data_IF_593396204921
#
_entry.id   IF_593396204921
#
_cell.length_a   1.000
_cell.length_b   1.000
_cell.length_c   1.000
_cell.angle_alpha   90.00
_cell.angle_beta   90.00
_cell.angle_gamma   90.00
#
_symmetry.space_group_name_H-M   'P 1'
#
loop_
_entity.id
_entity.type
_entity.pdbx_description
1 polymer ?
#
# COMPACT_ATOMS: atom_id res chain seq x y z
N UNK A 1 10.94 17.36 3.47
CA UNK A 1 11.93 16.27 3.86
C UNK A 1 12.95 16.96 4.69
N UNK A 2 13.40 18.24 4.39
CA UNK A 2 14.94 17.75 4.97
C UNK A 2 14.78 18.67 6.92
N UNK A 3 13.41 19.45 7.18
CA UNK A 3 13.10 19.71 8.41
C UNK A 3 13.18 17.76 9.36
N UNK A 4 12.06 16.89 8.38
CA UNK A 4 12.10 15.62 9.40
C UNK A 4 13.88 15.07 9.61
N UNK A 5 14.83 15.12 8.55
CA UNK A 5 15.86 14.40 8.93
C UNK A 5 16.77 15.31 9.81
N UNK A 6 16.61 16.70 9.94
CA UNK A 6 17.07 17.34 10.67
C UNK A 6 16.90 17.30 12.11
N UNK A 7 15.52 17.10 12.37
CA UNK A 7 14.35 16.95 13.52
C UNK A 7 14.42 15.18 13.95
N UNK A 8 15.08 14.65 13.22
CA UNK A 8 15.38 13.05 13.68
C UNK A 8 17.04 12.69 13.80
N UNK A 9 17.70 13.52 14.00
CA UNK A 9 19.28 13.90 14.02
C UNK A 9 20.06 12.87 12.63
N UNK A 10 19.13 12.68 11.73
CA UNK A 10 19.86 12.59 9.99
C UNK A 10 20.53 13.43 9.57
N UNK A 11 21.95 12.80 9.63
CA UNK A 11 23.05 13.38 9.38
C UNK A 11 23.44 12.95 7.73
N UNK A 12 23.64 11.70 7.40
CA UNK A 12 24.83 10.74 6.60
C UNK A 12 22.89 10.59 5.43
N UNK A 13 23.53 10.17 4.34
CA UNK A 13 22.72 9.58 3.04
C UNK A 13 22.42 7.94 3.98
N UNK A 14 22.75 7.09 4.44
CA UNK A 14 22.87 5.81 4.57
C UNK A 14 21.59 5.94 5.78
N UNK A 15 21.66 6.89 6.97
CA UNK A 15 20.89 7.21 8.08
C UNK A 15 19.79 7.15 7.58
N UNK A 16 18.92 7.77 6.28
CA UNK A 16 17.73 8.09 5.74
C UNK A 16 17.34 6.46 5.30
N UNK A 17 18.00 5.42 5.57
CA UNK A 17 17.41 4.35 5.48
C UNK A 17 16.47 3.53 6.87
N UNK A 18 16.68 4.41 7.13
CA UNK A 18 15.82 4.06 8.60
C UNK A 18 14.74 4.76 9.23
N UNK A 19 14.67 5.86 8.06
CA UNK A 19 13.75 7.13 8.47
C UNK A 19 12.14 6.05 8.84
N UNK A 20 11.87 5.38 8.22
CA UNK A 20 10.64 4.68 8.52
C UNK A 20 10.15 4.49 10.05
N UNK A 21 11.71 3.55 10.32
CA UNK A 21 11.76 3.40 11.77
C UNK A 21 12.11 4.50 12.84
N UNK A 22 12.72 5.63 12.92
CA UNK A 22 12.94 6.89 13.08
C UNK A 22 11.37 7.49 13.25
N UNK A 23 10.79 7.65 12.52
CA UNK A 23 8.97 8.23 12.82
C UNK A 23 8.11 7.16 13.05
N UNK A 24 8.53 5.86 12.78
CA UNK A 24 7.45 4.85 13.21
C UNK A 24 7.19 5.04 14.78
N UNK A 25 8.19 5.13 15.57
CA UNK A 25 8.64 4.71 17.35
C UNK A 25 9.33 6.38 17.23
N UNK A 26 9.09 7.70 16.43
CA UNK A 26 9.39 8.53 16.94
C UNK A 26 10.96 9.07 17.82
N UNK A 27 11.79 8.19 17.37
CA UNK A 27 12.98 8.18 18.10
C UNK A 27 14.05 9.02 17.24
N UNK A 28 14.79 9.36 17.73
CA UNK A 28 16.06 10.37 16.79
C UNK A 28 17.07 8.75 16.83
N UNK A 29 17.56 9.36 15.27
CA UNK A 29 18.69 8.52 15.03
C UNK A 29 19.65 7.32 15.85
N UNK A 30 20.12 8.71 16.43
CA UNK A 30 21.31 7.44 17.52
C UNK A 30 20.79 7.24 18.97
N UNK A 31 19.68 6.85 18.81
CA UNK A 31 18.93 6.60 20.01
C UNK A 31 18.02 5.03 19.41
N UNK A 32 17.88 4.77 18.32
CA UNK A 32 17.26 4.04 17.24
C UNK A 32 18.50 2.89 17.11
N UNK A 33 19.22 3.36 16.66
CA UNK A 33 20.85 2.71 16.53
C UNK A 33 21.50 1.80 17.98
N UNK A 34 20.86 2.08 18.88
CA UNK A 34 21.20 1.54 20.20
C UNK A 34 20.27 0.89 20.62
N UNK A 35 18.66 1.40 20.68
CA UNK A 35 17.60 0.31 21.05
C UNK A 35 17.35 -0.87 20.70
N UNK A 36 16.99 -1.85 21.45
CA UNK A 36 16.51 -3.05 21.11
C UNK A 36 15.12 -2.71 20.17
N UNK A 37 15.06 -3.45 18.66
CA UNK A 37 14.06 -3.18 18.10
C UNK A 37 12.62 -3.91 18.46
N UNK A 38 13.27 -5.46 18.98
CA UNK A 38 11.68 -5.95 18.99
C UNK A 38 11.17 -5.49 20.49
N UNK A 39 11.47 -4.89 21.27
CA UNK A 39 10.96 -3.87 22.05
C UNK A 39 10.78 -2.31 21.94
N UNK A 40 10.65 -1.62 20.93
CA UNK A 40 10.42 -0.53 20.64
C UNK A 40 8.78 -0.25 19.87
N UNK A 41 8.44 0.87 21.12
CA UNK A 41 6.58 0.79 20.76
C UNK A 41 6.10 1.85 19.81
N UNK A 42 5.51 1.47 18.94
CA UNK A 42 4.99 2.44 17.81
C UNK A 42 4.03 3.54 18.46
N UNK A 43 4.29 4.58 17.99
CA UNK A 43 3.83 5.88 18.48
C UNK A 43 3.39 6.29 17.41
N UNK A 44 1.42 6.58 17.87
CA UNK A 44 0.64 7.03 17.21
C UNK A 44 1.14 8.30 16.29
N UNK A 45 1.50 8.85 16.84
CA UNK A 45 1.67 10.50 16.54
C UNK A 45 2.57 10.17 15.02
N UNK A 46 3.92 9.27 15.21
CA UNK A 46 4.43 8.28 14.34
C UNK A 46 4.15 8.06 13.03
N UNK A 47 3.13 7.02 13.07
CA UNK A 47 2.34 6.16 12.16
C UNK A 47 1.42 7.67 11.57
N UNK A 48 0.80 8.33 12.18
CA UNK A 48 -0.29 9.42 11.46
C UNK A 48 0.68 10.29 10.80
N UNK A 49 2.01 10.65 10.97
CA UNK A 49 3.43 11.35 10.15
C UNK A 49 3.51 11.18 8.68
N UNK A 50 3.46 9.45 8.68
CA UNK A 50 3.74 8.95 8.29
C UNK A 50 2.58 8.01 6.79
N UNK A 51 1.61 8.39 7.66
CA UNK A 51 0.47 8.00 6.56
C UNK A 51 0.14 9.29 5.92
N UNK A 52 0.12 10.73 6.68
CA UNK A 52 0.09 12.11 6.16
C UNK A 52 1.24 12.04 5.06
N UNK A 53 2.47 11.61 5.49
CA UNK A 53 3.48 11.90 4.35
C UNK A 53 3.16 10.75 2.93
N UNK A 54 2.90 9.82 3.22
CA UNK A 54 1.94 8.91 1.57
C UNK A 54 1.40 9.54 1.43
N UNK A 55 0.43 10.26 1.40
CA UNK A 55 -0.40 11.73 0.81
C UNK A 55 -0.47 12.87 0.19
N UNK A 56 0.86 13.02 0.54
CA UNK A 56 1.50 14.04 -0.27
C UNK A 56 1.56 14.01 -2.05
N UNK A 57 1.39 15.01 -2.68
CA UNK A 57 0.95 14.50 -4.12
C UNK A 57 2.80 14.73 -4.71
N UNK A 58 3.24 14.33 -5.28
CA UNK A 58 4.37 14.33 -5.77
C UNK A 58 5.03 13.09 -5.49
N UNK A 59 6.45 13.29 -5.65
CA UNK A 59 7.41 12.49 -5.00
C UNK A 59 7.62 12.36 -3.82
N UNK A 60 7.35 12.97 -2.80
CA UNK A 60 7.35 13.13 -1.30
C UNK A 60 7.35 11.71 -0.61
N UNK A 61 6.12 10.73 -1.32
CA UNK A 61 6.24 9.42 -0.40
C UNK A 61 7.54 8.73 -0.69
N UNK A 62 8.63 8.85 -1.52
CA UNK A 62 9.61 8.66 -2.13
C UNK A 62 10.34 8.17 -1.11
N UNK A 63 10.43 9.22 0.04
CA UNK A 63 12.00 8.53 0.91
C UNK A 63 11.29 7.89 2.01
N UNK A 64 10.05 7.77 2.16
CA UNK A 64 9.25 6.42 3.15
C UNK A 64 9.62 5.00 2.52
N UNK A 65 8.98 5.32 0.91
CA UNK A 65 9.44 3.88 0.39
C UNK A 65 10.72 3.10 0.05
N UNK A 66 11.66 4.63 0.00
CA UNK A 66 12.94 3.87 -0.17
C UNK A 66 13.75 3.42 1.38
N UNK A 67 12.84 4.21 2.47
CA UNK A 67 13.11 3.32 3.80
C UNK A 67 12.66 2.03 3.96
N UNK A 68 11.68 2.15 3.68
CA UNK A 68 10.59 0.54 3.82
C UNK A 68 11.87 -0.14 2.96
N UNK A 69 11.52 -0.35 1.48
CA UNK A 69 12.66 -1.45 1.20
C UNK A 69 13.93 -1.57 1.32
N UNK A 70 14.51 -0.62 2.08
CA UNK A 70 15.79 -0.53 2.90
C UNK A 70 16.01 -2.04 3.88
N UNK A 71 14.88 -2.09 4.47
CA UNK A 71 14.00 -2.92 5.89
C UNK A 71 14.81 -4.56 5.29
N UNK A 72 14.01 -5.16 6.67
CA UNK A 72 14.14 -6.80 6.01
C UNK A 72 12.95 -7.02 5.79
N UNK A 73 12.44 -7.74 5.18
CA UNK A 73 11.08 -8.19 4.73
C UNK A 73 9.92 -8.66 5.68
N UNK A 74 10.78 -9.27 6.63
CA UNK A 74 10.45 -9.96 7.91
C UNK A 74 9.72 -8.89 8.79
N UNK A 75 10.51 -8.05 9.04
CA UNK A 75 10.35 -6.88 9.99
C UNK A 75 9.17 -5.78 9.14
N UNK A 76 9.04 -5.44 8.25
CA UNK A 76 8.05 -4.86 7.28
C UNK A 76 6.23 -5.69 7.94
N UNK A 77 6.59 -6.66 7.67
CA UNK A 77 5.82 -8.23 7.45
C UNK A 77 5.25 -8.14 9.24
N UNK A 78 5.89 -7.82 9.97
CA UNK A 78 5.30 -7.94 11.56
C UNK A 78 5.04 -6.79 11.68
N UNK A 79 4.54 -5.85 11.13
CA UNK A 79 3.73 -4.29 11.03
C UNK A 79 2.64 -4.45 10.68
N UNK A 80 2.75 -5.17 9.59
CA UNK A 80 1.21 -5.92 9.64
C UNK A 80 0.12 -6.53 10.56
N UNK A 81 1.04 -6.74 11.50
CA UNK A 81 -0.19 -7.47 12.86
C UNK A 81 -0.07 -6.58 13.76
N UNK A 82 0.63 -5.54 13.73
CA UNK A 82 0.83 -4.20 14.62
C UNK A 82 -0.45 -3.12 14.33
N UNK A 83 -1.36 -2.82 15.81
CA UNK A 83 -2.15 -1.64 15.68
C UNK A 83 -1.87 -0.61 15.31
N UNK A 84 -0.76 0.12 15.08
CA UNK A 84 -0.30 1.10 14.42
C UNK A 84 0.41 1.12 13.30
N UNK A 85 1.43 -0.20 13.19
CA UNK A 85 2.47 -0.44 11.98
C UNK A 85 1.69 -1.16 11.27
N UNK A 86 0.12 -1.79 11.14
CA UNK A 86 -0.78 -2.07 10.33
C UNK A 86 -1.34 -1.12 9.82
N UNK A 87 -1.33 -0.05 10.26
CA UNK A 87 -2.17 1.55 9.47
C UNK A 87 -1.47 2.24 8.46
N UNK A 88 -0.26 2.26 9.07
CA UNK A 88 1.30 2.41 7.84
C UNK A 88 1.51 1.46 6.79
N UNK A 89 0.88 0.37 6.99
CA UNK A 89 0.72 -0.51 5.81
C UNK A 89 -0.16 -0.37 5.01
N UNK A 90 -1.09 -0.39 5.58
CA UNK A 90 -2.55 0.14 4.84
C UNK A 90 -2.60 1.31 4.05
N UNK A 91 -1.88 2.46 4.66
CA UNK A 91 -1.75 3.49 3.78
C UNK A 91 -0.17 3.24 2.49
N UNK A 92 0.41 2.45 2.74
CA UNK A 92 1.24 2.53 1.62
C UNK A 92 1.17 1.88 0.45
N UNK A 93 -0.24 0.96 0.83
CA UNK A 93 -1.13 -0.21 -0.07
C UNK A 93 -2.05 0.58 -0.70
N UNK A 94 -2.62 1.57 -0.02
CA UNK A 94 -3.64 2.38 -0.23
C UNK A 94 -3.17 3.56 -0.90
N UNK A 95 -2.29 4.40 -0.90
CA UNK A 95 -1.94 5.62 -1.68
C UNK A 95 -1.97 5.88 -3.02
N UNK A 96 -2.98 7.00 -3.68
CA UNK A 96 -2.93 6.88 -5.01
C UNK A 96 -1.70 7.50 -5.40
N UNK A 97 -0.76 8.13 -4.49
CA UNK A 97 0.29 9.13 -5.29
C UNK A 97 1.89 7.58 -5.51
N UNK A 98 1.74 6.18 -4.72
CA UNK A 98 2.46 5.24 -4.80
C UNK A 98 2.38 4.59 -6.26
N UNK A 99 2.69 4.65 -7.16
CA UNK A 99 3.17 3.57 -8.74
C UNK A 99 2.41 2.19 -8.08
N UNK A 100 1.80 2.20 -8.80
CA UNK A 100 1.51 0.72 -9.21
C UNK A 100 2.89 -0.30 -9.02
N UNK A 101 3.36 -0.41 -9.84
CA UNK A 101 5.05 -0.85 -9.97
C UNK A 101 5.21 -1.46 -8.56
N UNK A 102 5.75 -0.22 -7.38
CA UNK A 102 6.10 -0.20 -6.41
C UNK A 102 4.85 -0.89 -5.65
N UNK A 103 3.86 -0.57 -5.33
CA UNK A 103 2.75 -1.57 -4.52
C UNK A 103 2.97 -3.23 -4.87
N UNK A 104 2.98 -3.42 -6.36
CA UNK A 104 3.81 -4.88 -7.08
C UNK A 104 4.87 -5.10 -6.22
N UNK A 105 5.85 -4.17 -6.14
CA UNK A 105 7.19 -5.03 -4.49
C UNK A 105 6.23 -5.31 -3.80
N UNK A 106 5.61 -4.42 -2.59
CA UNK A 106 5.07 -4.70 -1.95
C UNK A 106 4.37 -5.66 -1.66
N UNK A 107 3.53 -5.97 -2.34
CA UNK A 107 2.19 -7.80 -2.53
C UNK A 107 3.30 -8.54 -2.28
N UNK A 108 4.51 -8.68 -3.51
CA UNK A 108 5.07 -9.58 -3.79
C UNK A 108 5.88 -10.38 -2.51
N UNK A 109 6.51 -9.29 -1.22
CA UNK A 109 6.55 -9.24 -0.01
C UNK A 109 5.60 -10.43 0.89
N UNK A 110 4.61 -10.32 0.34
CA UNK A 110 3.05 -11.02 1.37
C UNK A 110 2.76 -12.30 0.63
N UNK A 111 3.64 -12.36 -0.73
CA UNK A 111 2.88 -13.87 -0.89
C UNK A 111 3.61 -15.00 0.08
N UNK A 112 2.84 -16.31 -0.21
CA UNK A 112 2.41 -17.30 0.78
C UNK A 112 2.54 -16.78 2.49
N UNK A 113 2.54 -15.42 2.62
CA UNK A 113 1.57 -14.63 3.65
C UNK A 113 0.60 -13.97 4.05
N UNK A 114 -0.72 -14.24 2.54
CA UNK A 114 -1.90 -13.76 2.87
C UNK A 114 -3.11 -14.26 4.03
N UNK A 115 -2.96 -15.96 4.14
CA UNK A 115 -3.91 -16.65 4.68
C UNK A 115 -3.51 -16.06 6.27
N UNK A 116 -2.16 -15.93 6.80
CA UNK A 116 -2.19 -15.90 8.15
C UNK A 116 -1.94 -14.33 8.47
N UNK A 117 -2.27 -13.49 7.20
CA UNK A 117 -2.89 -12.16 7.45
C UNK A 117 -4.19 -11.74 7.51
N UNK A 118 -5.06 -13.01 6.64
CA UNK A 118 -6.31 -12.62 6.95
C UNK A 118 -6.87 -13.31 8.21
N UNK A 119 -6.48 -14.11 9.07
CA UNK A 119 -7.04 -14.46 10.70
C UNK A 119 -6.32 -13.51 11.30
N UNK A 120 -5.43 -12.94 11.49
CA UNK A 120 -5.30 -11.22 11.94
C UNK A 120 -6.06 -10.28 12.65
N UNK A 121 -6.31 -10.07 13.62
CA UNK A 121 -7.17 -8.49 13.54
C UNK A 121 -7.03 -7.46 12.69
N UNK A 122 -5.86 -7.01 12.84
CA UNK A 122 -4.89 -6.29 11.89
C UNK A 122 -4.30 -6.26 10.42
N UNK A 123 -4.12 -7.09 10.46
CA UNK A 123 -3.49 -8.16 9.25
C UNK A 123 -4.70 -8.48 7.60
N UNK A 124 -5.73 -8.77 8.51
CA UNK A 124 -7.20 -8.58 7.90
C UNK A 124 -7.36 -7.54 6.78
N UNK A 125 -7.28 -6.43 7.27
CA UNK A 125 -7.45 -5.40 6.84
C UNK A 125 -6.46 -4.75 5.60
N UNK A 126 -5.19 -5.85 5.83
CA UNK A 126 -4.12 -5.90 5.07
C UNK A 126 -4.39 -6.19 3.85
N UNK A 127 -4.65 -7.25 3.71
CA UNK A 127 -5.47 -8.19 2.95
C UNK A 127 -6.12 -7.73 1.75
N UNK A 128 -7.25 -7.28 2.70
CA UNK A 128 -8.33 -6.02 2.01
C UNK A 128 -7.87 -5.12 0.93
N UNK A 129 -6.41 -4.55 1.81
CA UNK A 129 -6.24 -3.05 1.14
C UNK A 129 -5.39 -3.97 -0.24
N UNK A 130 -4.35 -4.84 -0.01
CA UNK A 130 -3.84 -5.99 -1.31
C UNK A 130 -4.55 -6.39 -1.95
N UNK A 131 -5.93 -6.57 -1.86
CA UNK A 131 -7.43 -7.10 -2.83
C UNK A 131 -7.63 -5.91 -3.52
N UNK A 132 -7.82 -4.66 -2.52
CA UNK A 132 -8.31 -3.40 -3.39
C UNK A 132 -7.51 -2.80 -4.94
N UNK A 133 -6.27 -3.24 -4.61
CA UNK A 133 -5.10 -2.80 -5.62
C UNK A 133 -4.81 -3.46 -6.46
N UNK A 134 -5.29 -4.80 -6.11
CA UNK A 134 -4.41 -5.65 -7.18
C UNK A 134 -5.15 -5.63 -8.48
N UNK A 135 -4.67 -5.73 -9.28
CA UNK A 135 -4.84 -6.86 -10.76
C UNK A 135 -5.12 -7.90 -10.99
N UNK A 136 -5.48 -8.73 -11.99
CA UNK A 136 -6.33 -9.86 -12.06
C UNK A 136 -4.99 -10.66 -11.50
N UNK A 137 -3.55 -11.30 -11.70
CA UNK A 137 -2.70 -12.02 -11.26
C UNK A 137 -2.54 -11.92 -9.90
N UNK A 138 -2.49 -10.60 -9.61
CA UNK A 138 -2.55 -10.23 -7.76
C UNK A 138 -3.66 -11.07 -6.87
N UNK A 139 -4.71 -10.99 -7.92
CA UNK A 139 -5.92 -11.37 -7.05
C UNK A 139 -6.03 -12.83 -7.19
N UNK A 140 -5.61 -13.49 -8.12
CA UNK A 140 -5.31 -15.10 -8.42
C UNK A 140 -4.60 -15.23 -7.31
N UNK A 141 -3.05 -14.56 -7.33
CA UNK A 141 -2.56 -15.22 -5.88
C UNK A 141 -2.72 -15.60 -4.81
N UNK A 142 -3.36 -14.02 -4.15
CA UNK A 142 -3.95 -14.17 -2.97
C UNK A 142 -5.77 -14.93 -2.73
N UNK A 143 -6.15 -15.04 -3.56
CA UNK A 143 -6.96 -16.47 -3.74
C UNK A 143 -6.92 -17.74 -3.95
N UNK A 144 -5.52 -17.69 -4.25
CA UNK A 144 -5.27 -19.53 -4.22
C UNK A 144 -4.84 -20.14 -3.08
N UNK A 145 -4.20 -18.54 -2.51
CA UNK A 145 -3.25 -18.85 -0.87
C UNK A 145 -4.74 -18.92 -0.08
N UNK A 146 -5.68 -18.26 0.08
CA UNK A 146 -6.84 -18.42 0.62
C UNK A 146 -7.27 -19.88 0.61
N UNK A 147 -7.39 -19.96 -0.57
CA UNK A 147 -8.20 -21.51 -0.46
C UNK A 147 -7.48 -22.61 -0.13
N UNK A 148 -5.77 -22.27 -0.22
CA UNK A 148 -4.69 -23.54 0.21
C UNK A 148 -5.34 -23.87 1.58
N UNK A 149 -5.35 -22.27 2.61
CA UNK A 149 -5.59 -22.94 3.80
C UNK A 149 -6.86 -22.88 4.22
N UNK A 150 -7.78 -23.09 3.36
CA UNK A 150 -9.20 -22.62 3.69
C UNK A 150 -9.96 -22.89 5.23
N UNK A 151 -9.32 -24.33 5.34
CA UNK A 151 -10.29 -24.69 7.06
C UNK A 151 -9.58 -23.56 8.32
N UNK A 152 -8.60 -22.81 7.77
CA UNK A 152 -7.89 -21.95 8.84
C UNK A 152 -8.38 -20.84 8.63
N UNK A 153 -8.64 -20.39 7.41
CA UNK A 153 -9.69 -19.00 7.13
C UNK A 153 -10.54 -19.34 7.93
N UNK A 154 -11.22 -20.09 7.86
CA UNK A 154 -13.09 -20.14 7.76
C UNK A 154 -12.98 -20.12 9.37
N UNK A 155 -11.93 -20.50 10.22
CA UNK A 155 -12.39 -21.16 11.34
C UNK A 155 -12.32 -19.38 12.15
N UNK A 156 -11.43 -18.43 11.46
CA UNK A 156 -11.60 -16.94 12.19
C UNK A 156 -12.80 -15.96 11.56
N UNK A 157 -12.88 -15.55 12.54
CA UNK A 157 -13.84 -14.10 12.64
C UNK A 157 -13.55 -13.20 11.19
N UNK A 158 -12.59 -12.93 11.58
CA UNK A 158 -11.23 -12.14 10.04
C UNK A 158 -11.58 -12.71 8.92
N UNK A 159 -10.49 -14.00 9.09
CA UNK A 159 -10.74 -14.60 7.85
C UNK A 159 -12.01 -15.14 6.56
N UNK A 160 -13.06 -15.40 7.66
CA UNK A 160 -14.27 -15.26 7.04
C UNK A 160 -14.66 -14.14 6.33
N UNK A 161 -14.72 -12.83 6.90
CA UNK A 161 -14.72 -11.29 5.94
C UNK A 161 -13.49 -11.42 5.07
N UNK A 162 -12.68 -11.60 5.08
CA UNK A 162 -11.69 -11.76 3.61
C UNK A 162 -12.22 -12.63 2.54
N UNK A 163 -12.67 -13.90 3.25
CA UNK A 163 -13.04 -14.73 2.18
C UNK A 163 -14.37 -14.19 1.33
N UNK A 164 -15.23 -13.52 2.16
CA UNK A 164 -16.62 -12.78 1.46
C UNK A 164 -15.97 -11.62 0.83
N UNK A 165 -15.02 -10.88 1.09
CA UNK A 165 -14.99 -9.85 -0.02
C UNK A 165 -14.02 -10.17 -1.21
N UNK A 166 -13.38 -11.20 -0.93
CA UNK A 166 -12.28 -11.63 -2.39
C UNK A 166 -13.69 -12.60 -3.01
N UNK A 167 -14.51 -13.08 -2.41
CA UNK A 167 -15.53 -13.87 -3.14
C UNK A 167 -14.74 -15.57 -3.33
N UNK A 168 -14.09 -15.91 -2.08
CA UNK A 168 -13.67 -17.32 -2.38
C UNK A 168 -15.02 -18.07 -2.99
N UNK A 169 -16.31 -18.40 -2.27
CA UNK A 169 -17.26 -18.95 -2.81
C UNK A 169 -17.35 -19.22 -4.13
N UNK A 170 -17.55 -17.94 -4.43
CA UNK A 170 -17.91 -17.59 -6.33
C UNK A 170 -17.11 -18.48 -6.85
N UNK A 171 -16.07 -17.93 -6.68
CA UNK A 171 -13.98 -18.09 -7.48
C UNK A 171 -14.29 -19.58 -7.67
N UNK A 172 -14.16 -20.72 -5.94
CA UNK A 172 -14.69 -21.65 -6.25
C UNK A 172 -15.48 -22.55 -7.17
N UNK A 173 -16.75 -22.36 -7.41
CA UNK A 173 -17.77 -22.62 -8.05
C UNK A 173 -17.54 -22.31 -9.97
N UNK A 174 -16.98 -21.60 -9.78
CA UNK A 174 -17.09 -20.44 -11.43
C UNK A 174 -15.98 -19.64 -11.47
N UNK A 175 -15.02 -20.25 -11.56
CA UNK A 175 -13.51 -18.95 -11.52
C UNK A 175 -13.65 -17.98 -12.94
N UNK A 176 -14.17 -18.67 -13.72
CA UNK A 176 -14.10 -17.80 -15.10
C UNK A 176 -15.43 -16.26 -14.85
N UNK A 177 -16.30 -16.44 -14.35
CA UNK A 177 -17.56 -15.93 -14.24
C UNK A 177 -16.71 -14.53 -12.98
N UNK A 178 -15.94 -15.42 -12.27
CA UNK A 178 -15.68 -14.35 -11.16
C UNK A 178 -14.19 -13.71 -12.15
N UNK A 179 -13.69 -14.22 -12.65
CA UNK A 179 -12.54 -13.53 -13.20
C UNK A 179 -13.52 -12.59 -14.27
N UNK A 180 -14.40 -12.56 -15.31
CA UNK A 180 -15.00 -11.62 -15.64
C UNK A 180 -15.52 -10.82 -15.46
N UNK A 181 -16.36 -11.02 -13.79
CA UNK A 181 -16.51 -9.50 -12.91
C UNK A 181 -15.44 -9.32 -12.77
N UNK A 182 -14.34 -9.45 -12.26
CA UNK A 182 -13.07 -8.25 -11.44
C UNK A 182 -12.89 -7.65 -12.55
N UNK A 183 -12.33 -8.22 -14.08
CA UNK A 183 -12.42 -7.70 -15.00
C UNK A 183 -12.83 -6.28 -15.30
N UNK A 184 -14.52 -6.56 -15.61
CA UNK A 184 -15.03 -5.66 -15.42
C UNK A 184 -15.06 -4.66 -14.35
N UNK A 185 -15.00 -4.56 -13.02
CA UNK A 185 -15.19 -3.91 -12.01
C UNK A 185 -13.43 -3.06 -12.08
N UNK A 186 -12.45 -3.45 -12.73
CA UNK A 186 -11.31 -3.07 -12.77
C UNK A 186 -11.30 -2.04 -13.95
N UNK A 187 -12.16 -2.67 -15.31
CA UNK A 187 -12.20 -1.28 -16.51
C UNK A 187 -13.04 -0.41 -16.03
N UNK A 188 -14.11 -0.09 -14.69
CA UNK A 188 -14.98 0.67 -14.55
C UNK A 188 -14.33 1.38 -13.61
N UNK A 189 -13.12 1.13 -13.06
CA UNK A 189 -12.29 2.13 -12.33
C UNK A 189 -11.77 2.57 -13.03
N UNK A 190 -11.10 1.90 -13.90
CA UNK A 190 -9.86 2.97 -14.69
C UNK A 190 -10.75 4.19 -15.75
N UNK A 191 -11.94 3.96 -16.01
CA UNK A 191 -12.95 4.20 -16.92
C UNK A 191 -13.56 5.68 -16.15
N UNK A 192 -13.96 5.65 -15.27
CA UNK A 192 -13.69 6.51 -13.83
C UNK A 192 -12.69 7.25 -13.54
N UNK A 193 -11.40 7.04 -13.20
CA UNK A 193 -10.50 7.82 -13.46
C UNK A 193 -10.24 8.41 -14.18
N UNK A 194 -10.57 8.41 -15.24
CA UNK A 194 -9.88 9.22 -16.80
C UNK A 194 -11.17 10.35 -16.66
N UNK A 195 -12.18 9.69 -16.74
CA UNK A 195 -13.32 11.06 -16.27
C UNK A 195 -12.64 11.58 -15.49
N UNK A 196 -13.05 11.64 -14.44
CA UNK A 196 -12.21 12.78 -13.31
C UNK A 196 -11.46 13.29 -13.31
N UNK A 197 -10.29 12.76 -14.08
CA UNK A 197 -8.40 13.28 -14.70
C UNK A 197 -8.76 14.02 -15.78
N UNK A 198 -9.64 13.99 -16.85
CA UNK A 198 -10.23 14.91 -17.53
C UNK A 198 -11.07 15.97 -17.12
N UNK A 199 -11.66 16.03 -16.62
CA UNK A 199 -12.85 16.57 -16.09
C UNK A 199 -11.88 17.64 -15.46
N UNK A 200 -10.55 17.69 -14.71
CA UNK A 200 -9.64 18.68 -14.27
C UNK A 200 -9.12 19.53 -14.79
N UNK A 201 -8.64 19.18 -15.71
CA UNK A 201 -7.70 20.06 -16.76
C UNK A 201 -8.42 21.03 -17.17
N UNK A 202 -8.10 22.57 -17.15
CA UNK A 202 -8.34 23.18 -17.66
C UNK A 202 -7.82 23.33 -18.99
N UNK A 203 -9.28 23.74 -20.24
CA UNK A 203 -9.01 23.73 -21.41
C UNK A 203 -8.19 24.65 -21.97
N UNK A 204 -7.17 24.00 -22.28
CA UNK A 204 -5.94 25.58 -23.21
C UNK A 204 -6.45 24.93 -24.76
N UNK A 205 -7.73 25.35 -25.52
CA UNK A 205 -7.60 26.02 -26.47
C UNK A 205 -6.53 26.92 -27.39
N UNK A 206 -5.83 25.97 -27.75
CA UNK A 206 -5.12 26.67 -28.94
C UNK A 206 -5.57 27.27 -30.20
N UNK A 207 -6.26 28.53 -30.08
CA UNK A 207 -6.28 29.37 -30.94
C UNK A 207 -4.98 29.38 -32.40
N UNK A 208 -5.12 29.02 -32.77
CA UNK A 208 -3.95 29.18 -34.27
C UNK A 208 -4.81 30.21 -35.49
N UNK A 209 -5.01 31.21 -35.20
CA UNK A 209 -5.37 31.94 -36.09
C UNK A 209 -4.76 32.10 -37.72
N UNK A 210 -6.09 31.67 -38.51
CA UNK A 210 -5.97 32.07 -39.66
C UNK A 210 -4.73 32.85 -40.29
N UNK A 211 -3.34 33.25 -40.83
CA UNK A 211 -3.01 33.74 -41.92
C UNK A 211 -3.53 33.73 -42.91
N UNK A 212 -4.07 34.48 -43.71
CA UNK A 212 -4.35 34.55 -45.15
C UNK A 212 -4.44 36.03 -45.39
N UNK A 213 -3.79 37.17 -45.99
CA UNK A 213 -3.23 38.01 -46.86
C UNK A 213 -2.17 37.51 -47.37
N UNK A 214 -1.22 37.77 -48.81
CA UNK A 214 -2.67 38.66 -49.86
C UNK A 214 -2.34 39.89 -49.68
N UNK A 215 -1.29 40.60 -50.02
CA UNK A 215 -0.55 41.14 -51.40
C UNK A 215 0.54 41.61 -51.17
#
# INVERSE_FOLDING_TARGET
MNALYSGLGISALDERKELINLLAFLMPYKEFVNADYDQLPFRIQGSLIIQLVLQLPGDGHEPIMNSFFAQAPDRMYSWCKDPSGSRIIEAIISSEHIPLATKRQVLDQYSNKYADLAINKYGSHIVDACWKVSDMPYKEKIMIELIQREMLVQDSPFGRIVMRNCRVEQYKRRADEWRERERSLQKGKRMFKDIFDSSSTPNKRSDKKSKKSKK
#
